data_IF_570549402202
#
_entry.id   IF_570549402202
#
_cell.length_a   1.000
_cell.length_b   1.000
_cell.length_c   1.000
_cell.angle_alpha   90.00
_cell.angle_beta   90.00
_cell.angle_gamma   90.00
#
_symmetry.space_group_name_H-M   'P 1'
#
loop_
_entity.id
_entity.type
_entity.pdbx_description
1 polymer ?
#
# COMPACT_ATOMS: atom_id res chain seq x y z
N UNK A 1 2.50 5.48 -15.44
CA UNK A 1 2.10 4.30 -15.09
C UNK A 1 2.15 3.77 -13.43
N UNK A 2 3.41 4.33 -12.87
CA UNK A 2 3.73 3.31 -11.60
C UNK A 2 2.65 4.26 -10.82
N UNK A 3 3.10 5.29 -10.74
CA UNK A 3 2.84 6.03 -9.35
C UNK A 3 1.29 6.36 -9.82
N UNK A 4 0.49 6.68 -10.90
CA UNK A 4 -1.08 6.74 -11.41
C UNK A 4 -1.86 5.54 -10.00
N UNK A 5 -1.22 4.13 -10.25
CA UNK A 5 -2.21 3.08 -9.59
C UNK A 5 -1.98 3.60 -7.94
N UNK A 6 -0.31 3.96 -7.59
CA UNK A 6 -0.56 3.99 -6.27
C UNK A 6 -1.45 5.50 -5.28
N UNK A 7 -1.41 6.17 -6.38
CA UNK A 7 -2.27 8.01 -6.52
C UNK A 7 -4.12 6.91 -6.08
N UNK A 8 -4.40 6.04 -7.24
CA UNK A 8 -5.59 5.38 -7.68
C UNK A 8 -5.63 4.45 -6.32
N UNK A 9 -4.91 3.99 -5.57
CA UNK A 9 -4.94 2.90 -4.51
C UNK A 9 -5.63 3.56 -3.48
N UNK A 10 -4.54 4.73 -3.10
CA UNK A 10 -5.00 5.80 -2.02
C UNK A 10 -6.15 6.33 -2.06
N UNK A 11 -6.90 6.42 -3.38
CA UNK A 11 -7.64 7.13 -3.40
C UNK A 11 -9.18 6.23 -2.92
N UNK A 12 -9.05 5.17 -3.52
CA UNK A 12 -9.78 3.87 -3.53
C UNK A 12 -10.08 3.52 -1.87
N UNK A 13 -8.67 3.52 -1.18
CA UNK A 13 -8.32 3.37 0.03
C UNK A 13 -9.36 4.39 1.27
N UNK A 14 -9.24 5.18 0.65
CA UNK A 14 -9.84 6.71 0.71
C UNK A 14 -11.83 6.39 0.97
N UNK A 15 -11.89 6.13 -0.11
CA UNK A 15 -13.07 5.97 -0.28
C UNK A 15 -14.14 4.62 0.63
N UNK A 16 -12.76 3.15 0.52
CA UNK A 16 -13.54 2.42 1.57
C UNK A 16 -13.52 2.50 3.13
N UNK A 17 -12.58 3.58 3.55
CA UNK A 17 -13.03 4.24 5.08
C UNK A 17 -14.10 4.87 4.66
N UNK A 18 -14.46 5.83 3.77
CA UNK A 18 -15.83 6.48 3.68
C UNK A 18 -16.87 5.63 3.78
N UNK A 19 -17.09 4.68 3.08
CA UNK A 19 -17.90 3.95 2.92
C UNK A 19 -18.40 2.63 4.22
N UNK A 20 -17.31 2.55 4.91
CA UNK A 20 -17.16 1.86 5.79
C UNK A 20 -17.77 2.38 7.16
N UNK A 21 -16.95 4.14 7.52
CA UNK A 21 -17.67 5.09 8.38
C UNK A 21 -18.97 4.89 8.12
N UNK A 22 -20.01 4.87 7.00
CA UNK A 22 -21.02 4.97 6.88
C UNK A 22 -22.06 3.71 7.09
N UNK A 23 -21.41 2.90 7.35
CA UNK A 23 -22.12 1.52 7.46
C UNK A 23 -22.30 0.87 5.50
N UNK A 24 -21.86 1.40 4.95
CA UNK A 24 -22.15 0.99 3.38
C UNK A 24 -21.38 0.06 3.11
N UNK A 25 -21.13 -1.50 4.15
CA UNK A 25 -20.35 -2.40 4.11
C UNK A 25 -19.82 -3.20 3.16
N UNK A 26 -20.79 -3.48 1.76
CA UNK A 26 -20.70 -4.18 0.75
C UNK A 26 -19.67 -2.71 -0.10
N UNK A 27 -20.13 -1.96 -0.19
CA UNK A 27 -19.16 -0.25 -0.84
C UNK A 27 -17.85 -0.76 -0.51
N UNK A 28 -17.35 -0.79 0.99
CA UNK A 28 -16.66 -0.94 1.55
C UNK A 28 -15.56 -1.59 0.76
N UNK A 29 -16.37 -3.04 0.89
CA UNK A 29 -15.65 -4.55 0.44
C UNK A 29 -15.07 -4.66 -1.10
N UNK A 30 -16.01 -3.70 -1.81
CA UNK A 30 -15.17 -3.55 -3.05
C UNK A 30 -14.38 -2.41 -3.35
N UNK A 31 -14.62 -1.36 -2.69
CA UNK A 31 -13.14 -0.09 -2.78
C UNK A 31 -11.86 -0.59 -2.41
N UNK A 32 -12.38 -1.74 -1.41
CA UNK A 32 -10.86 -2.14 -0.60
C UNK A 32 -10.34 -3.25 -1.17
N UNK A 33 -10.89 -4.13 -2.21
CA UNK A 33 -10.39 -4.65 -3.20
C UNK A 33 -9.83 -4.28 -4.45
N UNK A 34 -10.67 -2.72 -5.15
CA UNK A 34 -9.85 -2.48 -5.88
C UNK A 34 -8.32 -1.77 -5.68
N UNK A 35 -8.93 -1.35 -4.79
CA UNK A 35 -7.09 -0.25 -3.95
C UNK A 35 -6.37 -1.40 -3.85
N UNK A 36 -6.47 -2.60 -2.99
CA UNK A 36 -5.50 -3.68 -2.90
C UNK A 36 -5.01 -3.96 -4.36
N UNK A 37 -6.30 -4.49 -5.65
CA UNK A 37 -5.59 -4.73 -6.68
C UNK A 37 -4.44 -3.46 -7.56
N UNK A 38 -4.95 -2.60 -7.35
CA UNK A 38 -4.29 -0.90 -7.52
C UNK A 38 -2.98 -1.35 -7.31
N UNK A 39 -2.62 -1.26 -5.58
CA UNK A 39 -1.53 -1.53 -5.02
C UNK A 39 -0.83 -2.72 -5.25
N UNK A 40 -0.87 -3.38 -6.05
CA UNK A 40 -0.34 -4.66 -6.36
C UNK A 40 0.55 -4.28 -7.88
N UNK A 41 -0.95 -3.61 -8.56
CA UNK A 41 0.07 -3.69 -10.10
C UNK A 41 0.94 -2.71 -10.14
N UNK A 42 0.69 -1.36 -8.93
CA UNK A 42 2.38 -0.80 -8.61
C UNK A 42 3.17 -1.45 -8.06
N UNK A 43 2.81 -1.87 -7.29
CA UNK A 43 4.07 -3.05 -6.60
C UNK A 43 5.25 -4.03 -7.84
N UNK A 44 3.79 -4.73 -8.65
CA UNK A 44 4.26 -5.12 -9.56
C UNK A 44 5.49 -4.82 -10.42
N UNK A 45 4.46 -3.52 -11.01
CA UNK A 45 5.66 -2.93 -12.25
C UNK A 45 6.38 -2.17 -11.89
N UNK A 46 6.66 -1.49 -10.11
CA UNK A 46 7.72 -1.21 -8.88
C UNK A 46 9.06 -2.41 -9.59
N UNK A 47 8.72 -3.56 -9.22
CA UNK A 47 9.84 -4.06 -9.44
C UNK A 47 10.25 -4.86 -10.62
N UNK A 48 10.03 -4.44 -11.88
CA UNK A 48 10.14 -4.39 -13.36
C UNK A 48 8.66 -5.10 -14.12
N UNK A 49 8.21 -5.92 -13.54
CA UNK A 49 6.87 -6.63 -13.59
C UNK A 49 5.70 -5.93 -14.28
N UNK A 50 5.55 -5.19 -15.49
CA UNK A 50 4.62 -4.93 -16.68
C UNK A 50 3.63 -5.57 -17.02
N UNK A 51 2.64 -4.82 -17.31
CA UNK A 51 1.77 -6.03 -18.10
C UNK A 51 1.08 -4.47 -19.22
N UNK A 52 0.64 -5.32 -20.53
CA UNK A 52 -0.44 -5.10 -21.56
C UNK A 52 -1.82 -4.79 -21.01
N UNK A 53 -2.24 -5.28 -20.21
CA UNK A 53 -3.64 -5.53 -19.87
C UNK A 53 -4.13 -5.81 -18.42
N UNK A 54 -4.19 -5.41 -17.90
CA UNK A 54 -4.82 -5.97 -16.49
C UNK A 54 -6.21 -6.90 -15.94
N UNK A 55 -5.46 -8.24 -15.83
CA UNK A 55 -5.72 -9.25 -15.61
C UNK A 55 -6.13 -9.29 -14.00
N UNK A 56 -6.98 -9.65 -13.51
CA UNK A 56 -7.16 -9.58 -11.92
C UNK A 56 -6.13 -10.95 -11.22
N UNK A 57 -6.62 -11.94 -12.31
CA UNK A 57 -5.81 -13.54 -11.69
C UNK A 57 -4.93 -13.57 -11.82
N UNK A 58 -4.05 -13.22 -12.88
CA UNK A 58 -2.78 -12.75 -13.44
C UNK A 58 -1.76 -12.04 -12.45
N UNK A 59 -2.86 -10.39 -12.19
CA UNK A 59 -1.89 -9.70 -10.81
C UNK A 59 -1.96 -10.42 -9.68
N UNK A 60 -2.79 -11.03 -9.32
CA UNK A 60 -2.65 -11.70 -8.03
C UNK A 60 -1.58 -13.30 -8.12
N UNK A 61 -1.78 -14.11 -9.02
CA UNK A 61 -0.35 -14.83 -8.67
C UNK A 61 0.76 -14.40 -9.02
N UNK A 62 1.22 -12.95 -9.95
CA UNK A 62 2.19 -12.74 -9.73
C UNK A 62 2.57 -11.78 -8.53
N UNK A 63 1.78 -11.18 -8.08
CA UNK A 63 2.08 -10.52 -6.80
C UNK A 63 2.46 -11.64 -5.85
N UNK A 64 2.01 -12.71 -5.62
CA UNK A 64 1.87 -13.64 -4.78
C UNK A 64 3.61 -14.85 -4.90
N UNK A 65 3.29 -14.83 -6.26
CA UNK A 65 4.40 -15.42 -6.75
C UNK A 65 5.83 -14.89 -6.97
N UNK A 66 5.63 -14.02 -7.36
CA UNK A 66 7.01 -12.82 -7.89
C UNK A 66 7.38 -12.29 -6.66
N UNK A 67 6.54 -11.44 -6.05
CA UNK A 67 7.25 -10.33 -5.00
C UNK A 67 6.96 -11.42 -3.39
N UNK A 68 6.26 -12.72 -3.22
CA UNK A 68 6.58 -13.33 -2.23
C UNK A 68 6.92 -14.01 -1.86
N UNK A 69 6.75 -15.23 -2.96
CA UNK A 69 7.39 -16.47 -2.72
C UNK A 69 8.93 -16.30 -3.23
N UNK A 70 8.77 -16.05 -4.40
CA UNK A 70 10.49 -16.28 -4.71
C UNK A 70 11.34 -15.09 -4.61
N UNK A 71 10.86 -13.65 -4.88
CA UNK A 71 11.72 -12.11 -4.78
C UNK A 71 12.05 -11.94 -2.88
N UNK A 72 10.75 -12.50 -2.52
CA UNK A 72 10.67 -12.21 -0.98
C UNK A 72 10.66 -10.59 -0.62
N UNK A 73 10.01 -9.72 -1.40
CA UNK A 73 9.69 -8.59 -1.25
C UNK A 73 9.06 -7.92 0.12
N UNK A 74 7.90 -8.75 -0.44
CA UNK A 74 6.81 -8.71 0.39
C UNK A 74 6.92 -9.66 1.30
N UNK A 75 6.23 -9.46 3.09
CA UNK A 75 6.28 -10.46 3.72
C UNK A 75 4.76 -11.14 3.23
N UNK A 76 5.48 -12.74 3.88
CA UNK A 76 4.44 -14.10 3.23
C UNK A 76 3.38 -13.78 3.89
N UNK A 77 2.52 -13.08 5.36
CA UNK A 77 1.26 -12.96 4.97
C UNK A 77 0.00 -12.74 4.25
N UNK A 78 1.04 -11.63 3.39
CA UNK A 78 0.27 -10.76 2.08
C UNK A 78 -0.07 -11.65 0.96
N UNK A 79 0.36 -12.71 1.11
CA UNK A 79 0.13 -13.87 -0.07
C UNK A 79 -1.07 -13.94 -0.48
N UNK A 80 -2.12 -14.41 0.78
CA UNK A 80 -3.75 -14.28 0.51
C UNK A 80 -4.66 -13.31 0.46
N UNK A 81 -3.76 -12.04 1.00
CA UNK A 81 -4.54 -10.49 0.70
C UNK A 81 -5.64 -10.54 -0.01
N UNK A 82 -5.15 -10.57 -1.69
CA UNK A 82 -6.07 -10.08 -2.99
C UNK A 82 -6.92 -11.34 -3.25
N UNK A 83 -6.40 -12.60 -2.62
CA UNK A 83 -7.59 -13.48 -3.29
C UNK A 83 -8.80 -13.57 -2.14
N UNK A 84 -8.63 -12.99 -1.14
CA UNK A 84 -8.99 -13.17 0.23
C UNK A 84 -10.57 -12.24 -0.05
N UNK A 85 -9.65 -10.93 -0.57
CA UNK A 85 -10.17 -9.57 -0.55
C UNK A 85 -11.43 -10.11 -2.15
N UNK A 86 -10.61 -10.52 -3.05
CA UNK A 86 -11.48 -10.82 -4.10
C UNK A 86 -13.12 -11.43 -3.29
N UNK A 87 -12.64 -12.30 -3.03
CA UNK A 87 -13.95 -13.64 -2.37
C UNK A 87 -14.92 -12.53 -1.69
N UNK A 88 -14.18 -11.91 -1.21
CA UNK A 88 -15.16 -10.69 0.15
C UNK A 88 -15.95 -10.06 -0.73
N UNK A 89 -15.63 -9.53 -1.75
CA UNK A 89 -15.84 -8.32 -2.73
C UNK A 89 -17.10 -8.87 -3.95
N UNK A 90 -16.41 -10.28 -4.34
CA UNK A 90 -17.45 -11.22 -5.38
C UNK A 90 -18.72 -11.38 -4.33
N UNK A 91 -18.51 -11.66 -3.34
CA UNK A 91 -20.00 -11.74 -1.92
C UNK A 91 -20.62 -10.41 -2.14
N UNK A 92 -20.12 -9.54 -1.77
CA UNK A 92 -20.48 -7.88 -1.55
C UNK A 92 -21.72 -7.72 -2.86
N UNK A 93 -20.95 -7.82 -4.17
CA UNK A 93 -21.40 -7.36 -5.51
C UNK A 93 -22.55 -8.23 -6.23
N UNK A 94 -22.24 -9.76 -5.73
CA UNK A 94 -22.85 -10.21 -6.87
C UNK A 94 -23.73 -11.74 -5.94
N UNK A 95 -23.88 -11.49 -4.66
CA UNK A 95 -24.89 -12.53 -3.98
C UNK A 95 -25.93 -11.73 -3.18
N UNK A 96 -26.46 -12.05 -2.56
CA UNK A 96 -27.77 -11.85 -1.82
C UNK A 96 -26.93 -11.49 0.01
N UNK A 97 -26.20 -11.77 0.26
CA UNK A 97 -25.40 -12.05 1.42
C UNK A 97 -24.22 -10.48 1.83
N UNK A 98 -25.45 -10.01 2.16
CA UNK A 98 -24.80 -8.20 2.52
C UNK A 98 -23.09 -9.06 3.47
N UNK A 99 -21.90 -7.68 3.61
CA UNK A 99 -20.47 -8.10 4.70
C UNK A 99 -20.96 -7.61 5.79
N UNK A 100 -20.59 -8.18 6.59
CA UNK A 100 -20.69 -7.30 8.22
C UNK A 100 -19.86 -6.51 8.52
N UNK A 101 -19.84 -5.75 9.58
CA UNK A 101 -18.90 -4.72 9.76
C UNK A 101 -17.55 -5.49 10.38
N UNK A 102 -17.43 -6.28 11.03
CA UNK A 102 -16.23 -6.96 11.31
C UNK A 102 -15.40 -7.59 10.21
N UNK A 103 -16.07 -7.84 8.86
CA UNK A 103 -15.39 -8.70 7.47
C UNK A 103 -14.89 -7.39 7.32
N UNK A 104 -16.09 -6.48 7.20
CA UNK A 104 -15.50 -5.16 6.22
C UNK A 104 -13.89 -4.09 6.86
N UNK A 105 -14.52 -4.31 8.33
CA UNK A 105 -12.79 -3.90 9.09
C UNK A 105 -12.15 -4.58 8.73
N UNK A 106 -12.06 -5.58 8.92
CA UNK A 106 -10.65 -6.59 8.60
C UNK A 106 -10.34 -6.52 6.91
N UNK A 107 -10.97 -6.18 6.36
CA UNK A 107 -10.66 -5.65 4.85
C UNK A 107 -9.80 -4.47 5.20
N UNK A 108 -10.17 -3.46 5.74
CA UNK A 108 -9.70 -2.29 5.88
C UNK A 108 -8.40 -2.67 6.37
N UNK A 109 -8.07 -2.97 7.36
CA UNK A 109 -6.77 -3.22 8.27
C UNK A 109 -5.84 -3.86 7.19
N UNK A 110 -6.26 -4.86 6.56
CA UNK A 110 -5.50 -6.04 5.31
C UNK A 110 -4.95 -5.02 4.27
N UNK A 111 -5.86 -3.82 4.13
CA UNK A 111 -5.47 -2.96 2.69
C UNK A 111 -4.80 -1.74 3.32
N UNK A 112 -4.80 -1.21 4.81
CA UNK A 112 -4.19 -0.07 4.75
C UNK A 112 -2.32 -0.71 5.29
N UNK A 113 -2.19 -1.87 5.61
CA UNK A 113 -1.41 -2.75 5.63
C UNK A 113 -0.45 -3.00 4.13
N UNK A 114 -1.18 -3.55 3.11
CA UNK A 114 -0.66 -3.57 2.27
C UNK A 114 -0.49 -2.10 1.16
N UNK A 115 -1.36 -1.10 1.24
CA UNK A 115 -0.55 0.41 0.74
C UNK A 115 0.58 0.77 1.22
N UNK A 116 0.45 0.75 2.81
CA UNK A 116 1.35 1.15 3.33
C UNK A 116 2.92 0.82 3.26
N UNK A 117 3.04 -0.88 2.95
CA UNK A 117 4.02 -1.55 2.79
C UNK A 117 4.67 -1.25 1.06
N UNK A 118 3.34 -0.64 0.49
CA UNK A 118 3.61 -0.65 -1.15
C UNK A 118 4.45 1.14 -1.24
N UNK A 119 3.59 1.72 -0.57
CA UNK A 119 4.07 3.16 -0.72
C UNK A 119 5.68 3.29 0.12
N UNK A 120 5.73 2.66 1.53
CA UNK A 120 7.06 2.52 1.87
C UNK A 120 8.48 2.06 0.80
N UNK A 121 7.78 1.06 -0.04
CA UNK A 121 8.65 0.80 -0.98
C UNK A 121 9.02 1.64 -2.09
N UNK A 122 8.17 2.16 -2.53
CA UNK A 122 8.02 3.30 -3.28
C UNK A 122 9.25 4.32 -3.33
N UNK A 123 8.68 5.30 -1.88
CA UNK A 123 9.65 5.81 -1.53
C UNK A 123 10.88 5.41 -0.81
N UNK A 124 11.35 4.45 -0.36
CA UNK A 124 12.54 4.15 -0.31
C UNK A 124 13.14 3.88 -1.68
N UNK A 125 13.16 3.46 -2.35
CA UNK A 125 14.00 3.29 -3.93
C UNK A 125 13.90 4.89 -4.66
N UNK A 126 13.12 5.84 -3.95
CA UNK A 126 13.31 7.44 -4.54
C UNK A 126 14.63 7.89 -3.94
N UNK A 127 14.60 7.29 -2.37
CA UNK A 127 16.03 7.73 -2.04
C UNK A 127 17.19 7.23 -2.37
N UNK A 128 16.86 6.05 -2.29
CA UNK A 128 18.42 5.30 -2.65
C UNK A 128 18.69 5.38 -4.27
N UNK A 129 17.91 6.09 -5.25
CA UNK A 129 17.98 6.50 -5.98
C UNK A 129 18.28 7.99 -6.09
N UNK A 130 18.55 8.86 -5.20
CA UNK A 130 19.33 10.18 -4.75
C UNK A 130 20.77 9.75 -4.91
N UNK A 131 21.55 10.83 -5.59
CA UNK A 131 23.20 10.76 -5.41
C UNK A 131 23.53 11.18 -4.00
N UNK A 132 24.62 10.64 -3.63
CA UNK A 132 24.99 11.13 -2.25
C UNK A 132 25.36 12.15 -1.90
N UNK A 133 25.43 13.06 -3.19
CA UNK A 133 25.91 14.20 -2.51
C UNK A 133 24.47 15.48 -2.53
N UNK A 134 23.06 14.60 -2.96
CA UNK A 134 21.76 15.24 -2.57
C UNK A 134 21.83 15.44 -1.15
N UNK A 135 22.23 14.64 -0.22
CA UNK A 135 21.84 15.16 0.89
C UNK A 135 22.30 16.53 1.54
N UNK A 136 22.95 16.79 0.87
CA UNK A 136 23.94 18.15 1.60
C UNK A 136 23.12 20.09 1.09
N UNK A 137 22.42 19.76 0.19
CA UNK A 137 21.31 21.44 -0.20
C UNK A 137 20.03 20.79 -0.31
N UNK A 138 19.09 20.50 0.77
CA UNK A 138 18.11 20.57 1.00
C UNK A 138 18.08 20.59 2.63
N UNK A 139 18.20 21.21 3.31
CA UNK A 139 17.73 22.11 4.24
C UNK A 139 17.69 23.77 4.35
N UNK A 140 16.44 23.90 3.96
CA UNK A 140 16.08 25.33 4.04
C UNK A 140 16.43 26.13 5.58
N UNK A 141 17.46 26.75 5.48
CA UNK A 141 18.38 27.04 6.99
C UNK A 141 16.63 28.64 7.52
N UNK A 142 15.79 28.00 8.36
CA UNK A 142 14.91 28.47 9.26
C UNK A 142 13.80 28.01 9.34
N UNK A 143 12.70 27.00 9.35
CA UNK A 143 11.92 26.52 10.05
C UNK A 143 12.03 25.75 10.95
N UNK A 144 11.36 26.31 11.81
CA UNK A 144 11.65 25.61 13.09
C UNK A 144 10.82 24.22 13.04
N UNK A 145 11.15 23.48 13.75
CA UNK A 145 10.85 21.85 14.00
C UNK A 145 9.91 21.78 14.90
N UNK A 146 8.70 21.14 14.93
CA UNK A 146 7.47 21.27 15.29
C UNK A 146 7.71 20.20 16.49
N UNK A 147 7.35 20.33 17.60
CA UNK A 147 7.12 19.79 18.69
C UNK A 147 6.80 18.80 18.78
N UNK A 148 7.61 17.22 18.90
CA UNK A 148 7.54 16.24 19.31
C UNK A 148 8.73 14.75 18.34
N UNK A 149 9.77 15.62 17.92
CA UNK A 149 10.84 14.84 17.17
C UNK A 149 11.34 14.22 18.15
N UNK A 150 11.72 12.99 18.49
CA UNK A 150 12.81 12.52 19.53
C UNK A 150 13.22 11.54 17.97
N UNK A 151 14.42 12.13 17.24
CA UNK A 151 15.90 11.64 17.20
C UNK A 151 16.48 10.48 17.85
N UNK A 152 16.64 9.14 17.52
CA UNK A 152 17.48 8.19 18.01
C UNK A 152 18.26 8.26 16.98
N UNK A 153 19.69 8.72 16.87
CA UNK A 153 20.57 8.60 16.58
C UNK A 153 21.45 8.31 17.30
N UNK A 154 21.86 7.19 17.02
CA UNK A 154 23.38 6.21 17.80
C UNK A 154 24.36 7.20 16.97
N UNK A 155 25.29 7.48 18.03
CA UNK A 155 26.43 7.71 17.33
C UNK A 155 27.48 7.31 16.54
N UNK A 156 27.53 7.48 15.07
CA UNK A 156 28.33 6.35 14.02
C UNK A 156 27.18 5.82 13.45
N UNK A 157 26.47 5.78 13.36
CA UNK A 157 25.71 5.73 11.89
C UNK A 157 24.80 6.99 11.37
N UNK A 158 25.51 7.83 10.32
CA UNK A 158 24.73 9.02 9.76
C UNK A 158 24.21 8.30 8.30
N UNK A 159 22.61 8.73 8.46
CA UNK A 159 21.61 8.93 7.82
C UNK A 159 20.94 7.38 7.75
N UNK A 160 19.97 7.63 8.81
CA UNK A 160 18.73 6.94 8.50
C UNK A 160 17.18 7.81 9.25
N UNK A 161 16.87 8.52 8.37
CA UNK A 161 15.90 9.03 9.36
C UNK A 161 14.51 8.38 8.20
N UNK A 162 13.62 8.00 9.09
CA UNK A 162 12.89 7.17 8.88
C UNK A 162 11.43 8.00 9.35
N UNK A 163 11.25 9.04 8.03
CA UNK A 163 9.52 9.40 8.51
C UNK A 163 8.63 8.43 8.42
N UNK A 164 7.95 8.28 9.49
CA UNK A 164 6.48 7.30 9.84
C UNK A 164 5.65 8.15 9.83
N UNK A 165 5.02 8.83 8.87
CA UNK A 165 3.75 9.11 8.93
C UNK A 165 2.54 8.40 9.63
N UNK A 166 2.11 8.11 10.92
CA UNK A 166 0.99 7.37 11.11
C UNK A 166 0.07 8.65 11.84
N UNK A 167 -0.74 9.18 11.32
CA UNK A 167 -2.15 9.50 12.00
C UNK A 167 -3.49 8.88 11.61
#
# INVERSE_FOLDING_TARGET
>A
MKIEFLAKANENLAAAQICFDNGLYNACANRAYYAALQAAIAALAHNGIKRDKIDHGQVQADFSGELIKRRKVYPARLKSYLSDMQFIRDKADYTDKNISIKISERMLTKLKELVGLTLQRHLASRYEALPRNAFCEALPHGEAEPPGMRSQAEPGNECLVIFLYLN
#
